data_IF_656283843868
#
_entry.id   IF_656283843868
#
_cell.length_a   1.000
_cell.length_b   1.000
_cell.length_c   1.000
_cell.angle_alpha   90.00
_cell.angle_beta   90.00
_cell.angle_gamma   90.00
#
_symmetry.space_group_name_H-M   'P 1'
#
loop_
_entity.id
_entity.type
_entity.pdbx_description
1 polymer ?
#
# COMPACT_ATOMS: atom_id res chain seq x y z
N UNK A 1 6.45 9.30 -9.69
CA UNK A 1 6.84 8.77 -8.07
C UNK A 1 7.80 8.62 -8.15
N UNK A 2 8.87 9.20 -6.69
CA UNK A 2 9.94 8.83 -6.09
C UNK A 2 9.60 7.36 -5.24
N UNK A 3 9.98 6.17 -5.88
CA UNK A 3 10.25 4.93 -5.10
C UNK A 3 11.31 4.81 -4.11
N UNK A 4 11.04 4.11 -2.54
CA UNK A 4 12.23 3.93 -2.37
C UNK A 4 11.86 2.18 -1.44
N UNK A 5 13.04 1.23 -0.68
CA UNK A 5 12.60 0.14 -0.60
C UNK A 5 12.57 0.87 1.52
N UNK A 6 11.90 -0.03 1.50
CA UNK A 6 11.59 0.17 3.43
C UNK A 6 13.25 -0.61 3.96
N UNK A 7 13.33 -1.99 3.53
CA UNK A 7 15.01 -2.39 4.03
C UNK A 7 15.74 -2.46 2.64
N UNK A 8 17.24 -2.44 3.26
CA UNK A 8 18.35 -2.40 2.46
C UNK A 8 18.55 -3.81 1.81
N UNK A 9 17.43 -4.61 1.66
CA UNK A 9 18.00 -5.87 1.31
C UNK A 9 17.87 -5.95 -0.52
N UNK A 10 17.19 -5.51 -1.21
CA UNK A 10 17.30 -5.37 -2.41
C UNK A 10 18.21 -4.73 -3.53
N UNK A 11 18.62 -5.50 -4.08
CA UNK A 11 19.83 -4.99 -5.14
C UNK A 11 19.04 -3.95 -6.15
N UNK A 12 17.88 -4.46 -7.14
CA UNK A 12 17.79 -3.91 -7.69
C UNK A 12 16.51 -2.21 -7.14
N UNK A 13 17.32 -1.02 -8.09
CA UNK A 13 16.79 0.26 -8.33
C UNK A 13 14.77 0.01 -7.75
N UNK A 14 14.88 0.42 -6.38
CA UNK A 14 13.27 0.67 -5.80
C UNK A 14 12.52 1.20 -6.98
N UNK A 15 13.12 2.62 -7.78
CA UNK A 15 12.21 2.67 -9.10
C UNK A 15 11.89 2.20 -10.17
N UNK A 16 12.44 1.60 -10.50
CA UNK A 16 12.70 0.35 -11.08
C UNK A 16 11.66 -0.73 -10.84
N UNK A 17 11.20 -1.33 -9.86
CA UNK A 17 10.63 -1.54 -8.93
C UNK A 17 9.20 -1.28 -8.72
N UNK A 18 9.40 0.12 -8.58
CA UNK A 18 7.89 0.61 -8.40
C UNK A 18 7.06 0.74 -9.99
N UNK A 19 8.07 1.28 -11.01
CA UNK A 19 7.23 1.57 -12.22
C UNK A 19 6.81 0.17 -12.67
N UNK A 20 7.67 -0.58 -12.48
CA UNK A 20 7.20 -2.33 -12.65
C UNK A 20 5.94 -2.44 -12.20
N UNK A 21 5.78 -2.48 -10.87
CA UNK A 21 4.25 -2.98 -10.32
C UNK A 21 3.69 -1.81 -10.64
N UNK A 22 3.82 -0.62 -11.05
CA UNK A 22 2.58 0.26 -11.18
C UNK A 22 2.20 -0.01 -13.45
N UNK A 23 3.20 -0.24 -14.23
CA UNK A 23 2.58 -1.49 -15.27
C UNK A 23 1.61 -2.48 -14.84
N UNK A 24 2.06 -3.55 -13.83
CA UNK A 24 1.40 -4.51 -13.93
C UNK A 24 -0.26 -3.82 -13.10
N UNK A 25 0.00 -2.83 -12.25
CA UNK A 25 -1.57 -2.90 -11.32
C UNK A 25 -2.22 -2.18 -12.90
N UNK A 26 -1.73 -1.63 -14.09
CA UNK A 26 -2.33 -1.01 -15.13
C UNK A 26 -2.84 -1.81 -16.33
N UNK A 27 -1.81 -3.29 -16.00
CA UNK A 27 -2.46 -4.09 -17.15
C UNK A 27 -3.65 -5.60 -16.83
N UNK A 28 -3.11 -5.54 -14.89
CA UNK A 28 -4.44 -5.99 -14.48
C UNK A 28 -5.64 -5.83 -13.31
N UNK A 29 -5.60 -4.15 -13.34
CA UNK A 29 -6.31 -3.44 -13.01
C UNK A 29 -5.80 -3.07 -11.07
N UNK A 30 -4.88 -4.44 -10.55
CA UNK A 30 -4.56 -4.77 -9.37
C UNK A 30 -3.25 -5.20 -8.95
N UNK A 31 -2.72 -5.14 -8.13
CA UNK A 31 -1.52 -5.86 -7.74
C UNK A 31 -2.02 -7.20 -6.97
N UNK A 32 -1.41 -8.66 -7.55
CA UNK A 32 -1.67 -9.57 -6.41
C UNK A 32 0.02 -10.47 -6.81
N UNK A 33 0.31 -11.29 -5.79
CA UNK A 33 1.39 -11.76 -5.05
C UNK A 33 1.74 -13.24 -6.84
N UNK A 34 0.34 -13.17 -7.41
CA UNK A 34 0.09 -14.09 -8.64
C UNK A 34 0.54 -13.75 -9.53
N UNK A 35 0.02 -11.83 -9.96
CA UNK A 35 0.10 -11.55 -10.91
C UNK A 35 1.90 -10.74 -11.14
N UNK A 36 2.51 -10.58 -10.34
CA UNK A 36 3.68 -10.10 -9.96
C UNK A 36 4.38 -11.38 -10.04
N UNK A 37 4.15 -12.42 -9.19
CA UNK A 37 4.83 -13.82 -9.62
C UNK A 37 5.15 -14.06 -11.61
N UNK A 38 3.75 -14.04 -11.95
CA UNK A 38 3.68 -14.44 -13.59
C UNK A 38 4.20 -13.52 -14.25
N UNK A 39 4.66 -12.21 -14.36
CA UNK A 39 4.93 -11.01 -14.86
C UNK A 39 6.28 -11.03 -14.86
N UNK A 40 6.96 -11.98 -13.30
CA UNK A 40 8.33 -11.75 -12.80
C UNK A 40 9.02 -12.96 -13.46
N UNK A 41 8.25 -14.31 -14.06
CA UNK A 41 8.60 -15.31 -14.59
C UNK A 41 9.67 -15.61 -15.81
N UNK A 42 9.39 -14.41 -16.94
CA UNK A 42 10.35 -14.32 -17.80
C UNK A 42 11.59 -13.66 -17.06
N UNK A 43 13.04 -14.28 -17.55
CA UNK A 43 14.46 -13.68 -17.17
C UNK A 43 14.88 -12.77 -17.89
N UNK A 44 14.02 -11.93 -18.40
CA UNK A 44 14.29 -10.20 -19.25
C UNK A 44 13.57 -9.61 -18.16
N UNK A 45 12.57 -9.94 -17.23
CA UNK A 45 11.58 -9.11 -16.67
C UNK A 45 12.26 -8.40 -15.45
N UNK A 46 12.00 -7.04 -15.34
CA UNK A 46 12.73 -6.19 -14.74
C UNK A 46 12.49 -6.51 -12.94
N UNK A 47 11.54 -7.63 -12.43
CA UNK A 47 11.83 -7.90 -11.03
C UNK A 47 12.05 -9.40 -10.96
N UNK A 48 12.60 -10.20 -12.08
CA UNK A 48 12.85 -11.48 -11.78
C UNK A 48 14.46 -11.74 -10.91
N UNK A 49 14.93 -10.74 -10.33
CA UNK A 49 16.37 -10.82 -10.02
C UNK A 49 15.95 -11.05 -8.42
N UNK A 50 14.24 -10.76 -8.31
CA UNK A 50 13.90 -10.39 -6.78
C UNK A 50 13.50 -11.74 -6.40
N UNK A 51 13.41 -12.96 -7.12
CA UNK A 51 13.09 -13.72 -6.66
C UNK A 51 13.29 -15.35 -6.68
N UNK A 52 13.60 -16.17 -6.07
CA UNK A 52 14.16 -17.45 -6.17
C UNK A 52 13.59 -18.41 -7.11
N UNK A 53 13.75 -18.95 -8.05
CA UNK A 53 14.18 -19.71 -8.98
C UNK A 53 14.02 -21.07 -9.01
N UNK A 54 14.44 -21.81 -7.64
CA UNK A 54 15.15 -23.31 -7.67
C UNK A 54 14.22 -23.84 -7.52
N UNK A 55 13.45 -25.15 -8.08
CA UNK A 55 12.50 -25.83 -8.46
C UNK A 55 12.47 -26.97 -6.96
N UNK A 56 11.98 -26.35 -6.64
CA UNK A 56 11.03 -27.86 -5.11
C UNK A 56 9.65 -27.38 -5.49
N UNK A 57 8.98 -28.46 -4.78
CA UNK A 57 7.58 -28.56 -5.00
C UNK A 57 6.77 -27.26 -3.84
N UNK A 58 8.02 -26.43 -2.70
CA UNK A 58 7.62 -25.68 -2.02
C UNK A 58 7.73 -24.01 -2.70
N UNK A 59 8.87 -24.48 -3.74
CA UNK A 59 9.16 -22.75 -4.27
C UNK A 59 8.02 -22.04 -5.15
N UNK A 60 6.99 -22.76 -5.49
CA UNK A 60 5.78 -21.43 -5.74
C UNK A 60 4.73 -21.08 -4.36
N UNK A 61 4.94 -21.67 -3.48
CA UNK A 61 4.42 -20.90 -1.76
C UNK A 61 5.42 -19.90 -2.10
N UNK A 62 6.81 -20.37 -1.82
CA UNK A 62 7.93 -19.59 -1.54
C UNK A 62 7.77 -18.08 -2.13
N UNK A 63 8.15 -18.15 -3.85
CA UNK A 63 7.56 -17.20 -4.45
C UNK A 63 6.35 -16.36 -3.85
N UNK A 64 5.50 -16.81 -3.71
CA UNK A 64 4.23 -15.84 -3.46
C UNK A 64 4.59 -14.92 -1.62
N UNK A 65 5.41 -15.71 -1.28
CA UNK A 65 5.82 -14.64 0.07
C UNK A 65 6.93 -13.83 -0.50
N UNK A 66 7.85 -14.22 -1.06
CA UNK A 66 8.56 -12.82 -2.18
C UNK A 66 7.77 -12.19 -2.89
N UNK A 67 6.97 -12.51 -3.26
CA UNK A 67 6.13 -11.21 -3.92
C UNK A 67 5.59 -10.61 -3.14
N UNK A 68 4.56 -10.77 -1.85
CA UNK A 68 4.14 -10.16 -0.64
C UNK A 68 5.36 -9.47 -0.11
N UNK A 69 6.55 -9.77 -0.08
CA UNK A 69 7.56 -9.10 0.61
C UNK A 69 7.87 -8.30 -0.26
N UNK A 70 8.08 -8.11 -1.22
CA UNK A 70 8.48 -7.10 -2.89
C UNK A 70 7.23 -5.94 -2.57
N UNK A 71 6.01 -6.51 -2.48
CA UNK A 71 5.23 -5.24 -2.81
C UNK A 71 5.07 -4.70 -1.23
N UNK A 72 5.45 -5.21 0.19
CA UNK A 72 4.77 -4.74 0.87
C UNK A 72 5.97 -3.93 1.41
N UNK A 73 7.29 -3.88 0.84
CA UNK A 73 8.68 -3.55 1.33
C UNK A 73 9.19 -2.39 0.18
N UNK A 74 8.13 -2.13 -0.75
CA UNK A 74 8.24 -0.79 -1.95
C UNK A 74 7.59 0.59 -1.15
N UNK A 75 7.87 1.31 -0.80
CA UNK A 75 7.36 3.30 -0.38
C UNK A 75 7.75 3.63 -1.56
N UNK A 76 6.17 5.03 -1.03
CA UNK A 76 6.40 5.82 -2.28
C UNK A 76 7.05 6.95 -1.11
N UNK A 77 7.71 7.94 -1.55
CA UNK A 77 7.73 9.17 -0.76
C UNK A 77 7.09 10.14 -1.73
N UNK A 78 5.89 10.86 -1.07
CA UNK A 78 5.40 12.50 -1.81
C UNK A 78 5.82 13.00 -1.34
N UNK A 79 6.29 14.00 -2.41
CA UNK A 79 6.40 15.89 -1.57
C UNK A 79 4.63 16.32 -1.35
N UNK A 80 4.61 16.48 -0.55
CA UNK A 80 3.20 16.99 0.12
C UNK A 80 3.98 18.40 0.73
N UNK A 81 3.11 19.65 -0.19
CA UNK A 81 3.84 21.42 0.60
C UNK A 81 5.27 21.11 0.15
N UNK A 82 5.82 20.55 -1.16
CA UNK A 82 7.12 20.91 -0.92
C UNK A 82 8.32 20.42 -0.27
N UNK A 83 7.73 19.81 1.36
CA UNK A 83 8.17 18.89 1.75
C UNK A 83 8.35 17.27 1.40
N UNK A 84 9.01 16.49 1.50
CA UNK A 84 9.09 14.54 1.58
C UNK A 84 8.76 14.83 2.58
N UNK A 85 7.06 13.81 2.36
CA UNK A 85 6.61 13.18 3.79
C UNK A 85 7.24 11.93 4.02
N UNK A 86 7.18 11.42 5.00
CA UNK A 86 7.73 9.97 5.26
C UNK A 86 7.10 8.69 4.72
N UNK A 87 8.22 7.92 3.98
CA UNK A 87 7.67 6.58 3.60
C UNK A 87 6.80 5.83 3.34
N UNK A 88 5.55 5.98 2.77
CA UNK A 88 4.66 4.98 3.70
C UNK A 88 4.31 4.24 1.81
N UNK A 89 3.40 2.86 2.51
CA UNK A 89 3.57 1.57 1.47
C UNK A 89 3.00 2.58 0.36
N UNK A 90 3.57 1.69 -1.01
CA UNK A 90 3.05 2.19 -2.22
C UNK A 90 2.12 1.38 -2.41
N UNK A 91 2.06 0.28 -2.21
CA UNK A 91 0.33 -0.59 -2.42
C UNK A 91 -0.02 -0.65 -0.84
N UNK A 92 -1.20 -0.93 -1.02
CA UNK A 92 -2.10 -0.82 0.10
C UNK A 92 -3.60 -1.83 -0.11
N UNK A 93 -3.41 -2.39 0.72
CA UNK A 93 -4.38 -3.80 0.46
C UNK A 93 -5.91 -2.48 0.63
N UNK A 94 -6.74 -3.01 -0.50
CA UNK A 94 -8.05 -2.69 -0.79
C UNK A 94 -9.14 -4.05 -0.90
N UNK A 95 -10.38 -4.02 -0.88
CA UNK A 95 -11.24 -4.91 -0.97
C UNK A 95 -12.63 -4.01 -1.50
N UNK A 96 -12.18 -4.37 -2.61
CA UNK A 96 -13.56 -4.02 -4.19
C UNK A 96 -14.79 -4.76 -3.51
N UNK A 97 -15.97 -4.13 -3.33
CA UNK A 97 -17.14 -4.65 -2.87
C UNK A 97 -17.59 -6.46 -3.87
N UNK A 98 -17.11 -5.80 -5.08
CA UNK A 98 -17.46 -6.56 -6.31
C UNK A 98 -16.04 -8.28 -6.54
N UNK A 99 -15.07 -7.77 -6.29
CA UNK A 99 -13.89 -8.78 -6.79
C UNK A 99 -13.18 -8.65 -5.57
N UNK A 100 -12.46 -10.21 -5.98
CA UNK A 100 -11.01 -10.76 -4.94
C UNK A 100 -10.23 -9.31 -4.47
N UNK A 101 -9.56 -10.04 -3.23
CA UNK A 101 -8.50 -9.06 -2.16
C UNK A 101 -7.34 -9.19 -3.58
N UNK A 102 -6.99 -7.39 -3.33
CA UNK A 102 -5.79 -7.19 -3.93
C UNK A 102 -5.02 -5.81 -3.25
N UNK A 103 -4.20 -5.34 -4.10
CA UNK A 103 -3.41 -4.37 -3.46
C UNK A 103 -3.57 -3.42 -4.41
N UNK A 104 -3.75 -1.85 -4.28
CA UNK A 104 -3.83 -0.65 -5.18
C UNK A 104 -2.94 0.13 -4.98
N UNK A 105 -2.21 1.02 -5.78
CA UNK A 105 -1.34 2.25 -5.87
C UNK A 105 -2.25 3.25 -4.56
N UNK A 106 -1.61 4.29 -3.77
CA UNK A 106 -2.07 4.78 -2.48
C UNK A 106 -2.39 5.76 -3.52
N UNK A 107 -1.68 6.33 -4.85
CA UNK A 107 -2.63 7.40 -5.59
C UNK A 107 -3.93 6.65 -5.86
N UNK A 108 -4.16 5.97 -6.80
CA UNK A 108 -5.22 5.45 -7.18
C UNK A 108 -5.85 5.36 -6.04
N UNK A 109 -5.87 5.20 -4.79
CA UNK A 109 -6.48 4.74 -3.59
C UNK A 109 -7.19 6.13 -2.86
N UNK A 110 -6.22 7.18 -2.84
CA UNK A 110 -6.37 8.48 -2.59
C UNK A 110 -7.53 8.92 -3.10
N UNK A 111 -7.19 8.49 -4.91
CA UNK A 111 -7.85 9.43 -6.25
C UNK A 111 -9.83 8.75 -5.61
N UNK A 112 -9.90 7.64 -5.46
CA UNK A 112 -11.03 7.13 -5.90
C UNK A 112 -11.89 6.99 -4.43
N UNK A 113 -12.69 7.85 -4.06
CA UNK A 113 -13.53 8.37 -3.10
C UNK A 113 -13.84 6.78 -1.99
N UNK A 114 -14.26 5.37 -2.84
CA UNK A 114 -14.72 4.93 -2.03
C UNK A 114 -13.37 3.56 -1.64
N UNK A 115 -12.35 3.66 -2.17
CA UNK A 115 -11.06 3.24 -1.74
C UNK A 115 -10.22 4.39 -0.47
N UNK A 116 -10.35 5.61 -0.83
CA UNK A 116 -10.01 6.33 0.19
C UNK A 116 -11.30 5.91 1.56
N UNK A 117 -12.41 5.70 1.61
CA UNK A 117 -13.56 5.56 2.44
C UNK A 117 -12.77 4.08 3.28
N UNK A 118 -12.79 2.95 2.44
CA UNK A 118 -12.31 1.77 2.71
C UNK A 118 -11.31 1.86 4.04
N UNK A 119 -9.94 2.70 3.41
CA UNK A 119 -8.28 3.30 3.95
C UNK A 119 -9.01 3.71 5.37
N UNK A 120 -9.76 4.73 5.19
CA UNK A 120 -10.68 5.45 6.27
C UNK A 120 -11.01 4.49 7.37
N UNK A 121 -11.75 3.63 6.98
CA UNK A 121 -12.56 2.16 7.79
C UNK A 121 -11.41 1.65 8.64
N UNK A 122 -10.08 1.11 7.96
CA UNK A 122 -9.34 0.67 8.35
C UNK A 122 -8.38 0.91 9.55
N UNK A 123 -8.47 2.12 9.19
CA UNK A 123 -7.64 2.89 10.42
C UNK A 123 -8.45 2.95 11.17
N UNK A 124 -9.74 3.30 11.07
CA UNK A 124 -10.47 3.38 12.63
C UNK A 124 -10.41 2.00 13.15
N UNK A 125 -10.62 1.08 12.96
CA UNK A 125 -10.35 -0.29 13.20
C UNK A 125 -9.34 -0.44 14.00
N UNK A 126 -8.30 -0.10 13.32
CA UNK A 126 -6.61 -0.05 13.94
C UNK A 126 -6.43 0.84 15.41
N UNK A 127 -7.34 1.88 15.15
CA UNK A 127 -7.45 3.05 16.65
C UNK A 127 -8.34 2.20 17.51
N UNK A 128 -9.78 2.16 17.48
CA UNK A 128 -10.11 0.81 18.52
C UNK A 128 -9.87 -0.25 18.54
N UNK A 129 -8.48 -0.80 18.63
CA UNK A 129 -7.79 -1.83 18.62
C UNK A 129 -6.87 -1.60 19.63
N UNK A 130 -6.09 -0.27 19.04
CA UNK A 130 -5.03 0.37 19.85
C UNK A 130 -5.20 0.71 21.35
N UNK A 131 -7.16 1.44 21.22
CA UNK A 131 -8.01 2.06 22.08
C UNK A 131 -8.05 0.98 23.68
N UNK A 132 -8.59 -0.47 22.93
CA UNK A 132 -8.75 -1.67 23.81
C UNK A 132 -7.58 -2.24 24.24
N UNK A 133 -6.57 -2.20 23.31
CA UNK A 133 -5.37 -2.43 23.73
C UNK A 133 -4.43 -1.96 25.04
N UNK A 134 -4.90 -0.47 25.23
CA UNK A 134 -4.35 0.63 26.52
C UNK A 134 -5.31 0.83 26.90
N UNK A 135 -6.43 0.46 26.81
CA UNK A 135 -7.06 1.48 27.90
C UNK A 135 -7.75 1.50 29.54
N UNK A 136 -6.40 0.67 29.94
CA UNK A 136 -5.98 0.86 31.35
C UNK A 136 -4.98 1.83 31.57
N UNK A 137 -4.72 2.01 30.47
CA UNK A 137 -3.70 3.73 31.15
C UNK A 137 -4.72 5.19 31.00
N UNK A 138 -4.84 5.73 31.67
CA UNK A 138 -5.56 6.70 32.30
C UNK A 138 -4.95 8.00 31.60
N UNK A 139 -3.67 7.50 31.52
CA UNK A 139 -3.12 8.69 30.58
C UNK A 139 -3.32 9.07 29.04
N UNK A 140 -3.64 8.18 28.45
CA UNK A 140 -3.94 8.03 27.54
C UNK A 140 -5.60 8.26 27.08
N UNK A 141 -6.65 8.81 27.79
CA UNK A 141 -7.78 9.38 27.69
C UNK A 141 -8.16 10.32 27.40
N UNK A 142 -7.11 11.21 27.29
CA UNK A 142 -7.77 12.50 26.61
C UNK A 142 -7.25 12.05 24.68
N UNK A 143 -6.12 12.03 24.43
CA UNK A 143 -5.80 10.79 23.32
C UNK A 143 -6.63 10.31 22.43
N UNK A 144 -7.56 9.26 23.04
CA UNK A 144 -8.69 8.83 22.69
C UNK A 144 -9.98 9.95 22.43
N UNK A 145 -10.24 10.82 23.41
CA UNK A 145 -11.16 11.73 23.33
C UNK A 145 -11.31 12.59 21.75
N UNK A 146 -9.51 12.60 21.68
CA UNK A 146 -9.27 13.34 20.54
C UNK A 146 -9.43 12.37 18.68
N UNK A 147 -9.04 11.26 19.15
CA UNK A 147 -9.68 10.32 18.27
C UNK A 147 -11.48 9.90 17.58
N UNK A 148 -12.01 10.36 18.81
CA UNK A 148 -13.53 10.45 18.67
C UNK A 148 -13.97 11.30 18.23
N UNK A 149 -13.59 12.57 18.22
CA UNK A 149 -14.00 13.89 17.31
C UNK A 149 -13.81 13.78 16.49
N UNK A 150 -12.39 13.07 15.77
CA UNK A 150 -11.91 13.03 14.56
C UNK A 150 -12.48 12.12 13.71
N UNK A 151 -13.32 11.05 14.25
CA UNK A 151 -14.61 10.22 13.71
C UNK A 151 -15.53 10.42 13.31
N UNK A 152 -15.95 11.50 14.10
CA UNK A 152 -17.48 11.96 14.37
C UNK A 152 -17.78 12.96 13.38
N UNK A 153 -16.34 13.37 13.00
CA UNK A 153 -16.55 14.81 12.08
C UNK A 153 -16.28 14.10 10.67
N UNK A 154 -15.68 13.24 10.20
CA UNK A 154 -15.25 11.63 9.24
C UNK A 154 -16.26 11.33 8.65
N UNK A 155 -17.51 10.72 9.63
CA UNK A 155 -18.64 10.01 9.49
C UNK A 155 -19.51 10.83 8.94
N UNK A 156 -19.31 12.75 8.98
CA UNK A 156 -20.55 13.50 8.32
C UNK A 156 -20.11 14.16 7.29
N UNK A 157 -18.45 14.26 6.50
CA UNK A 157 -17.91 14.65 5.58
C UNK A 157 -17.51 13.81 4.63
N UNK A 158 -17.45 12.97 3.43
CA UNK A 158 -16.56 12.16 2.91
C UNK A 158 -15.14 13.26 3.10
N UNK A 159 -13.93 12.31 3.57
CA UNK A 159 -12.78 12.65 3.71
C UNK A 159 -12.27 12.60 2.07
N UNK A 160 -11.34 13.33 2.00
CA UNK A 160 -10.28 13.56 0.39
C UNK A 160 -11.50 14.42 -0.05
N UNK A 161 -10.89 15.91 -0.46
CA UNK A 161 -11.27 16.32 -1.92
C UNK A 161 -10.32 15.55 -2.99
N UNK A 162 -10.62 15.64 -4.25
CA UNK A 162 -9.94 14.95 -5.18
C UNK A 162 -8.67 15.45 -5.22
N UNK A 163 -7.55 14.77 -4.97
CA UNK A 163 -6.13 14.83 -5.62
C UNK A 163 -6.03 15.47 -7.23
N UNK A 164 -5.95 17.04 -6.73
CA UNK A 164 -5.27 17.98 -8.14
C UNK A 164 -4.30 17.20 -8.16
N UNK A 165 -4.41 16.10 -9.85
CA UNK A 165 -3.44 15.88 -10.56
C UNK A 165 -2.70 17.49 -10.90
N UNK A 166 -1.61 17.73 -10.11
CA UNK A 166 -0.82 18.65 -11.04
C UNK A 166 0.17 17.80 -11.81
N UNK A 167 -0.01 17.32 -12.95
CA UNK A 167 0.13 17.17 -14.43
C UNK A 167 -0.08 18.20 -15.52
N UNK A 168 0.02 18.86 -15.90
CA UNK A 168 0.30 19.36 -16.90
C UNK A 168 1.93 20.25 -17.32
N UNK A 169 2.13 20.94 -17.93
CA UNK A 169 1.97 21.49 -18.99
C UNK A 169 1.72 20.85 -20.30
#
# INVERSE_FOLDING_TARGET
MVYEWKIPKYSLPAQSAGEELERIERKHGRITPGNVLEESRPTGAVLHSLFEWNDSAAAEKFRLEQAREVIGNIAVVRMIEGRPTEPVRAFVNIVPADRERGYSSIVKVLSNREYAHQLLETALAEFQALRNKYAILVELAELFDVIDELQTKYSNEPAFPPVRNRQQP
#
